data_IF_616298245885
#
_entry.id   IF_616298245885
#
_cell.length_a   1.000
_cell.length_b   1.000
_cell.length_c   1.000
_cell.angle_alpha   90.00
_cell.angle_beta   90.00
_cell.angle_gamma   90.00
#
_symmetry.space_group_name_H-M   'P 1'
#
loop_
_entity.id
_entity.type
_entity.pdbx_description
1 polymer ?
#
# COMPACT_ATOMS: atom_id res chain seq x y z
N UNK A 1 13.77 -1.07 -4.94
CA UNK A 1 13.53 -1.55 -6.48
C UNK A 1 14.58 -1.72 -7.06
N UNK A 2 15.88 -2.50 -6.30
CA UNK A 2 17.30 -3.08 -7.06
C UNK A 2 16.70 -4.57 -7.56
N UNK A 3 16.40 -4.00 -9.06
CA UNK A 3 15.95 -4.85 -10.09
C UNK A 3 14.98 -5.70 -10.26
N UNK A 4 14.02 -4.41 -10.14
CA UNK A 4 12.57 -4.76 -10.72
C UNK A 4 12.33 -4.87 -12.01
N UNK A 5 11.77 -5.72 -12.58
CA UNK A 5 11.33 -6.33 -14.29
C UNK A 5 10.72 -5.70 -14.77
N UNK A 6 9.10 -4.53 -14.36
CA UNK A 6 8.31 -4.21 -14.94
C UNK A 6 8.10 -2.61 -15.10
N UNK A 7 8.91 -1.98 -14.76
CA UNK A 7 9.43 -0.22 -15.04
C UNK A 7 8.53 0.60 -14.31
N UNK A 8 7.30 0.28 -14.15
CA UNK A 8 6.52 1.37 -12.86
C UNK A 8 5.48 0.74 -12.41
N UNK A 9 5.05 1.66 -11.12
CA UNK A 9 3.72 0.48 -9.98
C UNK A 9 2.87 1.36 -10.27
N UNK A 10 2.66 2.50 -11.10
CA UNK A 10 1.47 3.35 -11.56
C UNK A 10 0.53 2.29 -11.67
N UNK A 11 -0.89 3.06 -11.62
CA UNK A 11 -2.68 2.44 -11.69
C UNK A 11 -3.10 1.74 -10.51
N UNK A 12 -4.23 1.02 -10.65
CA UNK A 12 -4.85 0.88 -9.85
C UNK A 12 -4.49 -0.71 -9.70
N UNK A 13 -4.48 -0.46 -8.10
CA UNK A 13 -4.23 -2.29 -7.36
C UNK A 13 -5.18 -2.91 -6.49
N UNK A 14 -5.24 -4.35 -6.34
CA UNK A 14 -6.23 -4.57 -5.55
C UNK A 14 -5.56 -5.26 -4.20
N UNK A 15 -5.96 -4.43 -2.87
CA UNK A 15 -4.98 -4.96 -1.69
C UNK A 15 -5.43 -6.34 -1.13
N UNK A 16 -4.57 -7.10 -1.44
CA UNK A 16 -4.99 -8.68 -1.17
C UNK A 16 -4.28 -8.95 0.33
N UNK A 17 -3.78 -8.53 0.84
CA UNK A 17 -2.74 -9.06 2.12
C UNK A 17 -2.20 -7.59 2.82
N UNK A 18 -1.99 -7.96 4.36
CA UNK A 18 -1.16 -6.86 5.24
C UNK A 18 -1.18 -7.43 6.69
N UNK A 19 -0.32 -6.21 7.41
CA UNK A 19 -0.13 -6.80 9.20
C UNK A 19 -1.46 -6.05 9.68
N UNK A 20 -2.58 -5.65 9.23
CA UNK A 20 -3.35 -5.01 10.09
C UNK A 20 -4.76 -5.77 10.02
N UNK A 21 -5.47 -6.32 11.31
CA UNK A 21 -5.83 -7.39 11.52
C UNK A 21 -7.55 -6.85 10.81
N UNK A 22 -8.50 -8.26 10.05
CA UNK A 22 -9.22 -7.77 9.45
C UNK A 22 -10.53 -7.29 10.13
N UNK A 23 -10.62 -7.23 11.73
CA UNK A 23 -11.59 -7.18 12.89
C UNK A 23 -11.59 -5.29 13.42
N UNK A 24 -10.72 -4.78 12.39
CA UNK A 24 -10.26 -3.53 13.05
C UNK A 24 -11.17 -2.79 11.99
N UNK A 25 -11.51 -1.56 12.43
CA UNK A 25 -12.39 -0.35 11.66
C UNK A 25 -11.05 0.15 10.90
N UNK A 26 -9.70 -0.08 10.94
CA UNK A 26 -8.95 0.63 10.18
C UNK A 26 -8.65 0.36 8.94
N UNK A 27 -8.82 -1.28 8.73
CA UNK A 27 -9.26 -1.69 7.33
C UNK A 27 -10.34 -2.24 7.36
N UNK A 28 -10.89 -2.67 5.68
CA UNK A 28 -12.16 -2.78 5.33
C UNK A 28 -12.21 -3.88 4.03
N UNK A 29 -13.12 -4.22 3.86
CA UNK A 29 -13.41 -5.47 2.68
C UNK A 29 -13.33 -4.32 0.93
N UNK A 30 -13.10 -4.80 0.46
CA UNK A 30 -12.83 -4.59 -1.31
C UNK A 30 -12.00 -3.37 -1.78
N UNK A 31 -10.95 -3.41 -0.59
CA UNK A 31 -9.40 -2.62 -0.49
C UNK A 31 -8.91 -2.32 -2.24
N UNK A 32 -8.23 -0.89 -2.33
CA UNK A 32 -7.94 -0.86 -3.71
C UNK A 32 -7.17 0.39 -3.31
N UNK A 33 -5.64 0.10 -3.65
CA UNK A 33 -5.16 1.28 -3.59
C UNK A 33 -4.45 1.82 -5.31
N UNK A 34 -4.24 3.15 -5.39
CA UNK A 34 -3.84 3.63 -6.64
C UNK A 34 -2.43 4.71 -6.43
N UNK A 35 -1.77 4.23 -7.36
CA UNK A 35 -0.67 5.03 -7.79
C UNK A 35 -0.55 5.97 -8.74
N UNK A 36 -0.50 7.09 -8.59
CA UNK A 36 -0.16 8.07 -9.75
C UNK A 36 0.63 8.60 -9.71
N UNK A 37 1.70 8.41 -11.14
CA UNK A 37 2.77 9.60 -11.24
C UNK A 37 2.62 11.07 -11.73
N UNK A 38 2.62 12.66 -11.17
CA UNK A 38 2.10 13.32 -11.66
C UNK A 38 2.93 13.86 -13.23
N UNK A 39 2.70 13.99 -14.01
CA UNK A 39 3.00 14.82 -15.45
C UNK A 39 4.79 14.17 -15.76
N UNK A 40 4.73 12.87 -16.48
CA UNK A 40 6.37 12.73 -17.05
C UNK A 40 7.48 12.29 -16.06
N UNK A 41 7.40 12.62 -14.49
CA UNK A 41 8.39 12.57 -13.74
C UNK A 41 7.75 11.09 -13.16
N UNK A 42 8.77 10.40 -12.81
CA UNK A 42 9.07 9.50 -11.86
C UNK A 42 9.07 9.70 -10.01
N UNK A 43 9.51 11.20 -9.91
CA UNK A 43 9.91 11.84 -8.81
C UNK A 43 8.66 12.25 -7.79
N UNK A 44 7.60 12.37 -8.91
CA UNK A 44 6.31 12.09 -7.76
C UNK A 44 5.64 11.27 -7.77
N UNK A 45 4.98 10.91 -7.07
CA UNK A 45 4.00 9.69 -6.59
C UNK A 45 2.28 10.09 -5.71
N UNK A 46 1.45 10.47 -6.24
CA UNK A 46 0.48 10.40 -5.25
C UNK A 46 -0.36 8.99 -5.02
N UNK A 47 -1.07 8.42 -3.88
CA UNK A 47 -0.72 7.05 -3.26
C UNK A 47 -2.84 7.49 -2.66
N UNK A 48 -3.37 6.23 -3.10
CA UNK A 48 -4.59 6.71 -2.62
C UNK A 48 -5.07 5.42 -2.17
N UNK A 49 -6.08 5.22 -1.37
CA UNK A 49 -6.66 3.64 -0.92
C UNK A 49 -8.12 4.15 -0.75
N UNK A 50 -8.83 3.28 -1.42
CA UNK A 50 -10.15 2.59 -0.75
C UNK A 50 -10.36 1.66 -0.19
N UNK A 51 -11.57 1.77 0.53
CA UNK A 51 -11.77 0.43 1.44
C UNK A 51 -12.98 0.64 2.27
N UNK A 52 -13.88 -0.64 2.29
CA UNK A 52 -15.39 -0.31 2.86
C UNK A 52 -15.16 -1.49 4.14
N UNK A 53 -15.74 -0.43 5.03
CA UNK A 53 -16.07 -1.02 6.63
C UNK A 53 -17.73 -0.92 7.29
N UNK A 54 -17.88 -1.61 7.80
CA UNK A 54 -19.89 -1.60 8.52
C UNK A 54 -20.60 -1.10 7.56
N UNK A 55 -20.19 -1.20 5.99
CA UNK A 55 -21.59 -0.88 4.66
C UNK A 55 -20.88 0.93 4.27
N UNK A 56 -20.11 1.65 4.77
CA UNK A 56 -19.66 2.86 4.69
C UNK A 56 -18.37 2.54 3.88
N UNK A 57 -18.19 3.49 2.48
CA UNK A 57 -16.79 3.82 2.17
C UNK A 57 -15.74 4.69 2.85
N UNK A 58 -14.66 4.42 2.74
CA UNK A 58 -13.16 4.83 3.24
C UNK A 58 -12.33 5.34 2.43
N UNK A 59 -12.18 6.34 2.46
CA UNK A 59 -11.03 6.96 1.48
C UNK A 59 -9.35 7.47 1.90
N UNK A 60 -8.70 7.26 2.09
CA UNK A 60 -7.09 7.89 2.42
C UNK A 60 -6.28 8.41 1.50
N UNK A 61 -5.89 9.53 1.21
CA UNK A 61 -5.12 9.82 0.14
C UNK A 61 -3.46 10.08 0.70
N UNK A 62 -2.32 10.05 0.21
CA UNK A 62 -1.43 10.62 0.47
C UNK A 62 -0.78 11.49 -1.14
N UNK A 63 -0.58 12.32 -1.36
CA UNK A 63 0.03 12.89 -2.73
C UNK A 63 0.62 13.61 -2.48
N UNK A 64 1.71 13.79 -3.75
CA UNK A 64 2.92 14.96 -3.41
C UNK A 64 4.20 14.21 -2.72
N UNK A 65 4.20 12.77 -3.03
CA UNK A 65 5.83 11.82 -2.33
C UNK A 65 6.70 12.00 -3.63
N UNK A 66 7.44 12.44 -3.33
CA UNK A 66 9.19 12.45 -3.50
C UNK A 66 10.05 11.45 -3.46
N UNK A 67 9.91 10.89 -4.35
CA UNK A 67 11.62 9.87 -4.93
C UNK A 67 12.46 10.73 -4.07
N UNK A 68 13.27 10.00 -3.04
CA UNK A 68 14.86 10.33 -2.90
C UNK A 68 15.71 9.66 -3.35
N UNK A 69 16.51 10.86 -3.94
CA UNK A 69 17.57 10.81 -4.69
C UNK A 69 18.51 10.19 -4.88
N UNK A 70 19.12 9.98 -3.25
CA UNK A 70 19.71 9.11 -3.10
C UNK A 70 19.40 7.09 -2.83
N UNK A 71 17.91 7.66 -2.79
CA UNK A 71 17.50 6.04 -2.43
C UNK A 71 16.49 5.18 -3.64
N UNK A 72 16.43 4.72 -4.85
CA UNK A 72 15.53 4.93 -5.78
C UNK A 72 14.24 3.58 -5.34
N UNK A 73 13.15 4.16 -5.90
CA UNK A 73 12.24 2.81 -5.15
C UNK A 73 11.69 3.49 -3.75
N UNK A 74 12.88 4.27 -2.82
CA UNK A 74 11.66 5.55 -1.80
C UNK A 74 11.68 6.36 -1.91
N UNK A 75 9.87 6.24 -1.71
CA UNK A 75 8.95 7.85 -1.42
C UNK A 75 8.95 8.41 -0.43
N UNK A 76 9.64 9.63 -0.40
CA UNK A 76 9.00 10.37 1.43
C UNK A 76 7.47 11.59 0.73
N UNK A 77 7.11 12.42 2.24
CA UNK A 77 6.23 13.30 1.82
C UNK A 77 7.33 14.63 1.50
N UNK A 78 6.73 15.84 1.06
CA UNK A 78 7.66 17.00 0.81
C UNK A 78 7.50 17.25 2.69
N UNK A 79 9.22 17.59 3.44
CA UNK A 79 9.54 17.75 4.47
C UNK A 79 9.71 16.34 5.52
N UNK A 80 9.96 15.18 4.85
CA UNK A 80 10.12 14.19 5.07
C UNK A 80 11.99 13.99 6.02
N UNK A 81 12.79 14.87 5.57
CA UNK A 81 13.82 15.34 5.80
C UNK A 81 14.14 15.44 7.20
N UNK A 82 13.19 15.28 7.91
CA UNK A 82 13.88 15.68 9.31
C UNK A 82 13.91 16.91 10.31
N UNK A 83 13.73 18.00 9.23
CA UNK A 83 13.93 19.29 9.71
C UNK A 83 12.64 20.20 10.32
N UNK A 84 11.53 19.10 9.73
CA UNK A 84 10.30 19.46 10.25
C UNK A 84 9.56 18.71 11.50
N UNK A 85 9.21 19.30 12.83
CA UNK A 85 8.98 19.04 14.01
C UNK A 85 7.19 18.29 13.51
N UNK A 86 6.68 18.51 12.34
CA UNK A 86 5.23 18.51 12.50
C UNK A 86 5.36 16.35 12.30
N UNK A 87 4.67 15.62 12.73
CA UNK A 87 4.48 14.41 12.94
C UNK A 87 4.33 13.92 11.69
N UNK A 88 3.26 14.61 10.77
CA UNK A 88 2.49 13.90 9.73
C UNK A 88 3.61 13.85 8.24
N UNK A 89 4.59 14.86 8.47
CA UNK A 89 6.03 15.07 7.38
C UNK A 89 6.83 13.75 7.47
N UNK A 90 7.01 13.14 8.53
CA UNK A 90 7.49 11.37 8.63
C UNK A 90 7.07 9.98 8.11
N UNK A 91 6.45 10.12 6.67
CA UNK A 91 5.80 9.53 5.57
C UNK A 91 6.88 8.63 5.04
N UNK A 92 6.94 7.81 4.89
CA UNK A 92 8.05 7.32 3.80
C UNK A 92 7.67 5.95 3.00
N UNK A 93 7.58 5.36 1.60
CA UNK A 93 7.05 4.28 1.41
C UNK A 93 7.87 3.73 0.33
N UNK A 94 8.06 2.27 0.18
CA UNK A 94 8.94 1.94 -0.57
C UNK A 94 8.32 0.25 -1.32
N UNK A 95 8.92 -0.46 -1.80
CA UNK A 95 8.75 -1.84 -2.72
C UNK A 95 9.43 -2.79 -2.09
N UNK A 96 9.08 -3.07 -1.21
CA UNK A 96 9.90 -4.63 -0.27
C UNK A 96 10.24 -5.77 -1.28
N UNK A 97 8.78 -6.09 -2.20
CA UNK A 97 9.23 -7.67 -3.11
C UNK A 97 8.06 -7.36 -4.53
N UNK A 98 8.53 -7.95 -5.22
CA UNK A 98 7.53 -7.72 -6.58
C UNK A 98 7.73 -9.36 -6.96
N UNK A 99 6.69 -9.59 -7.53
CA UNK A 99 6.42 -11.00 -8.16
C UNK A 99 4.92 -10.86 -8.97
N UNK A 100 5.34 -11.95 -10.18
CA UNK A 100 4.29 -12.54 -11.32
C UNK A 100 3.82 -14.44 -10.68
N UNK A 101 2.46 -13.94 -10.72
CA UNK A 101 1.73 -15.42 -10.35
C UNK A 101 0.12 -15.11 -11.72
N UNK A 102 0.45 -16.07 -12.58
CA UNK A 102 -0.67 -16.52 -12.87
C UNK A 102 -1.15 -15.62 -14.29
N UNK A 103 0.18 -14.97 -14.59
CA UNK A 103 -0.06 -13.63 -15.85
C UNK A 103 0.05 -12.29 -15.11
N UNK A 104 -0.37 -11.94 -13.37
CA UNK A 104 -0.84 -11.14 -12.81
C UNK A 104 0.44 -10.52 -12.29
N UNK A 105 0.77 -9.30 -12.22
CA UNK A 105 1.87 -8.19 -11.20
C UNK A 105 1.11 -8.67 -9.53
N UNK A 106 2.41 -8.82 -9.20
CA UNK A 106 2.07 -8.15 -7.48
C UNK A 106 2.80 -7.39 -7.13
N UNK A 107 2.83 -6.49 -6.31
CA UNK A 107 4.25 -6.18 -5.22
C UNK A 107 3.54 -6.26 -3.75
N UNK A 108 4.87 -6.43 -2.98
CA UNK A 108 4.46 -5.67 -1.33
C UNK A 108 5.05 -4.39 -1.37
N UNK A 109 4.07 -3.38 -0.83
CA UNK A 109 4.03 -2.02 -0.63
C UNK A 109 4.41 -1.78 0.95
N UNK A 110 4.98 -1.14 1.51
CA UNK A 110 6.06 -0.65 2.87
C UNK A 110 5.68 0.77 2.69
N UNK A 111 4.15 1.11 3.94
CA UNK A 111 3.98 2.24 4.11
C UNK A 111 4.30 2.12 5.43
N UNK A 112 5.20 3.42 5.66
CA UNK A 112 5.56 3.67 7.33
C UNK A 112 5.23 5.16 7.34
N UNK A 113 4.90 5.71 8.84
CA UNK A 113 4.48 7.01 9.00
C UNK A 113 4.90 7.19 10.19
N UNK A 114 4.77 8.40 11.09
CA UNK A 114 5.00 8.84 12.61
C UNK A 114 4.45 7.82 13.62
N UNK A 115 3.19 7.42 13.19
CA UNK A 115 3.32 6.11 14.07
C UNK A 115 3.46 5.37 14.52
N UNK A 116 4.80 4.88 13.72
CA UNK A 116 6.44 3.88 13.65
C UNK A 116 7.02 4.18 14.55
N UNK A 117 7.06 5.26 14.79
CA UNK A 117 8.31 6.25 15.84
C UNK A 117 7.33 5.52 17.22
N UNK A 118 6.36 5.24 17.49
CA UNK A 118 6.18 4.92 18.41
C UNK A 118 5.49 3.33 18.89
N UNK A 119 4.90 3.27 17.30
CA UNK A 119 4.67 1.59 17.59
C UNK A 119 5.66 0.55 16.71
N UNK A 120 6.69 1.20 16.09
CA UNK A 120 8.41 0.26 15.58
C UNK A 120 7.30 -0.31 14.03
N UNK A 121 6.10 -0.08 13.86
CA UNK A 121 5.59 -1.36 13.06
C UNK A 121 4.90 -0.14 11.54
N UNK A 122 5.23 -0.27 10.46
CA UNK A 122 4.94 -0.41 9.54
C UNK A 122 4.09 -0.87 8.65
N UNK A 123 3.34 -0.35 7.76
CA UNK A 123 2.30 -1.34 6.93
C UNK A 123 2.80 -1.77 6.29
N UNK A 124 2.96 -3.01 6.20
CA UNK A 124 3.39 -4.04 4.79
C UNK A 124 2.60 -4.12 4.44
N UNK A 125 1.75 -3.77 2.83
CA UNK A 125 0.46 -4.17 2.12
C UNK A 125 1.40 -5.19 0.93
N UNK A 126 0.25 -6.22 0.30
CA UNK A 126 0.60 -7.07 -0.47
C UNK A 126 -0.49 -6.56 -1.72
N UNK A 127 -0.05 -6.15 -3.21
CA UNK A 127 -1.27 -5.80 -3.97
C UNK A 127 -0.86 -6.30 -5.45
N UNK A 128 -2.15 -6.54 -5.91
CA UNK A 128 -2.27 -7.37 -6.98
C UNK A 128 -3.10 -6.82 -7.87
N UNK A 129 -2.39 -6.74 -9.85
CA UNK A 129 -3.53 -6.32 -10.34
C UNK A 129 -5.04 -6.95 -10.41
N UNK A 130 -4.90 -8.17 -10.21
CA UNK A 130 -6.46 -8.56 -9.89
C UNK A 130 -6.58 -9.14 -8.86
N UNK A 131 -8.06 -9.05 -7.96
CA UNK A 131 -8.74 -9.20 -6.93
C UNK A 131 -8.72 -10.29 -6.47
N UNK A 132 -9.16 -11.71 -7.03
CA UNK A 132 -8.69 -12.75 -6.98
C UNK A 132 -7.64 -13.20 -6.59
N UNK A 133 -7.48 -14.38 -5.43
CA UNK A 133 -6.40 -14.98 -5.37
C UNK A 133 -6.71 -16.84 -4.87
N UNK A 134 -5.75 -17.18 -4.57
CA UNK A 134 -5.93 -18.60 -4.79
C UNK A 134 -4.55 -18.91 -3.22
N UNK A 135 -5.47 -20.04 -2.77
CA UNK A 135 -4.47 -20.58 -2.02
C UNK A 135 -2.34 -20.87 -1.69
N UNK A 136 -2.55 -21.32 -3.55
CA UNK A 136 -1.45 -21.42 -3.59
C UNK A 136 -0.42 -19.82 -3.77
N UNK A 137 -1.00 -18.59 -3.91
CA UNK A 137 -0.82 -17.51 -3.99
C UNK A 137 -0.79 -16.98 -2.63
N UNK A 138 -1.10 -17.24 -1.18
CA UNK A 138 -1.39 -17.32 -0.28
C UNK A 138 0.59 -17.65 0.55
N UNK A 139 0.87 -19.13 -0.13
CA UNK A 139 1.74 -19.76 0.04
C UNK A 139 2.94 -18.64 0.09
N UNK A 140 2.72 -18.22 -1.56
CA UNK A 140 3.90 -17.39 -2.37
C UNK A 140 4.44 -15.90 -1.49
N UNK A 141 3.47 -15.41 -1.27
CA UNK A 141 3.17 -14.17 -0.35
C UNK A 141 3.44 -14.24 1.26
N UNK A 142 3.40 -15.44 1.85
CA UNK A 142 4.03 -15.58 3.37
C UNK A 142 5.05 -16.13 3.40
N UNK A 143 5.56 -16.54 2.12
CA UNK A 143 7.13 -16.45 1.86
C UNK A 143 7.88 -15.42 1.98
N UNK A 144 7.30 -14.27 1.28
CA UNK A 144 8.12 -13.08 0.88
C UNK A 144 8.05 -12.61 2.10
N UNK A 145 6.92 -12.56 3.29
CA UNK A 145 6.52 -11.74 4.37
C UNK A 145 7.70 -12.40 5.40
N UNK A 146 8.09 -13.25 5.25
CA UNK A 146 8.38 -13.80 6.52
C UNK A 146 9.59 -13.95 6.17
N UNK A 147 10.50 -13.88 5.01
CA UNK A 147 11.82 -13.33 4.29
C UNK A 147 12.24 -11.73 4.24
N UNK A 148 11.10 -11.24 4.59
CA UNK A 148 11.33 -9.19 4.57
C UNK A 148 11.05 -9.56 5.95
N UNK A 149 11.10 -10.44 7.11
CA UNK A 149 11.23 -9.73 8.83
C UNK A 149 10.11 -9.31 9.02
N UNK A 150 9.06 -9.34 8.42
CA UNK A 150 8.23 -8.75 9.17
C UNK A 150 6.86 -9.57 9.95
N UNK A 151 7.32 -11.17 9.60
CA UNK A 151 6.76 -11.80 10.81
C UNK A 151 7.10 -12.39 11.89
N UNK A 152 8.79 -11.90 12.18
CA UNK A 152 9.32 -12.17 13.04
C UNK A 152 8.96 -11.87 14.65
N UNK A 153 8.05 -10.80 14.49
CA UNK A 153 7.53 -10.23 15.97
C UNK A 153 6.03 -11.25 16.27
N UNK A 154 5.66 -11.42 17.28
CA UNK A 154 4.47 -12.59 17.53
C UNK A 154 3.21 -11.45 17.39
N UNK A 155 3.09 -10.37 16.92
CA UNK A 155 1.93 -9.19 16.83
C UNK A 155 2.15 -8.54 15.41
N UNK A 156 2.91 -9.48 14.89
CA UNK A 156 2.39 -8.92 12.86
C UNK A 156 2.22 -10.30 12.47
N UNK A 157 0.41 -10.35 12.56
CA UNK A 157 -0.16 -11.24 11.80
C UNK A 157 -0.16 -11.29 10.40
N UNK A 158 -0.51 -11.52 8.98
CA UNK A 158 -0.39 -11.53 7.97
C UNK A 158 -2.10 -12.20 7.82
N UNK A 159 -2.40 -10.91 7.13
CA UNK A 159 -3.99 -11.25 7.05
C UNK A 159 -4.20 -10.88 5.93
N UNK A 160 -5.29 -11.83 5.21
CA UNK A 160 -5.24 -11.75 3.87
C UNK A 160 -7.27 -10.75 3.89
N UNK A 161 -7.37 -10.08 3.15
CA UNK A 161 -8.30 -9.20 2.82
C UNK A 161 -9.61 -10.13 2.02
N UNK A 162 -10.88 -9.59 2.07
CA UNK A 162 -11.78 -10.20 1.62
C UNK A 162 -12.12 -8.87 -0.06
N UNK A 163 -12.29 -9.64 -0.86
CA UNK A 163 -12.11 -8.98 -2.29
C UNK A 163 -12.94 -9.69 -3.14
N UNK A 164 -13.82 -9.30 -3.93
CA UNK A 164 -14.77 -10.16 -4.36
C UNK A 164 -15.27 -9.08 -6.09
N UNK A 165 -15.95 -10.03 -6.97
CA UNK A 165 -16.73 -8.91 -8.36
C UNK A 165 -17.76 -8.58 -7.64
N UNK A 166 -18.41 -8.20 -6.57
CA UNK A 166 -19.47 -7.53 -6.07
C UNK A 166 -18.93 -6.10 -5.10
N UNK A 167 -17.61 -6.25 -5.10
CA UNK A 167 -17.24 -4.67 -4.91
C UNK A 167 -17.32 -3.79 -5.39
N UNK A 168 -17.51 -2.35 -4.78
CA UNK A 168 -17.59 -1.14 -5.82
C UNK A 168 -16.33 -0.73 -6.09
N UNK A 169 -15.13 -1.39 -6.90
CA UNK A 169 -13.87 -0.46 -7.23
C UNK A 169 -13.70 0.45 -8.09
N UNK A 170 -14.89 1.31 -8.40
CA UNK A 170 -14.56 2.73 -8.92
C UNK A 170 -14.47 3.58 -7.60
N UNK A 171 -13.58 4.63 -7.97
CA UNK A 171 -13.20 5.48 -7.65
C UNK A 171 -14.18 6.54 -7.03
N UNK A 172 -15.53 6.19 -6.57
CA UNK A 172 -15.96 7.36 -6.39
C UNK A 172 -15.45 9.09 -5.12
N UNK A 173 -14.63 9.07 -6.23
CA UNK A 173 -14.79 11.05 -5.50
C UNK A 173 -15.85 11.54 -5.30
N UNK A 174 -16.67 11.41 -4.36
CA UNK A 174 -17.71 12.32 -3.63
C UNK A 174 -17.12 13.27 -2.83
N UNK A 175 -16.64 13.91 -3.79
CA UNK A 175 -16.59 15.78 -3.36
C UNK A 175 -18.45 16.18 -3.03
N UNK A 176 -18.71 15.24 -2.10
CA UNK A 176 -19.71 16.68 -1.64
C UNK A 176 -19.17 17.73 -1.87
N UNK A 177 -19.33 18.62 -2.91
CA UNK A 177 -19.50 19.86 -3.29
C UNK A 177 -20.27 19.92 -1.53
N UNK A 178 -19.81 20.70 -0.66
CA UNK A 178 -20.43 21.52 0.34
C UNK A 178 -20.74 22.43 -0.31
N UNK A 179 -21.67 22.86 -0.49
CA UNK A 179 -21.77 24.24 -1.23
C UNK A 179 -22.28 24.73 0.94
#
# INVERSE_FOLDING_TARGET
>A
YTNGSWGSVEGDWYVIAGNVPTDKSAVGNCMQMKFEFPEDTTEWMNQEMMYKSGGTDYMWNYTGNEELTDYTGVWKNEDGDGDNDEIYDRFWSSVWAVGEFEGEKWFGWYFCGPAVDYTQKGMPWVVKQGYSYTDAFKEVVEGHYSASGFLDDDDQGLYFYNQSDTCDYVWHHRSVDVE
#
